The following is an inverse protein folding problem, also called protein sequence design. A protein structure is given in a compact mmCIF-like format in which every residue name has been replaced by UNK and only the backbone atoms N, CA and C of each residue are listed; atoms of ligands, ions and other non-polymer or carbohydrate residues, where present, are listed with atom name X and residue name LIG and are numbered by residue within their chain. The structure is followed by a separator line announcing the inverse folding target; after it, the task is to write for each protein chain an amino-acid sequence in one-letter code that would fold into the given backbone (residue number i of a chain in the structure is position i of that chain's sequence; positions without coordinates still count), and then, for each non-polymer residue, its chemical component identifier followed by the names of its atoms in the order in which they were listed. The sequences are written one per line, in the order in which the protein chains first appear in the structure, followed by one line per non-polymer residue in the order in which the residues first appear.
data_IF_984142015011
#
_entry.id   IF_984142015011
#
_cell.length_a   1.000
_cell.length_b   1.000
_cell.length_c   1.000
_cell.angle_alpha   90.00
_cell.angle_beta   90.00
_cell.angle_gamma   90.00
#
_symmetry.space_group_name_H-M   'P 1'
#
loop_
_entity.id
_entity.type
_entity.pdbx_description
1 polymer ?
#
# COMPACT_ATOMS: atom_id res chain seq x y z
N UNK A 1 -75.61 -58.31 27.93
CA UNK A 1 -76.38 -57.89 29.25
C UNK A 1 -76.78 -57.02 29.39
N UNK A 2 -78.10 -56.65 29.60
CA UNK A 2 -79.05 -55.47 29.52
C UNK A 2 -78.41 -54.06 29.28
N UNK A 3 -78.92 -53.31 28.91
CA UNK A 3 -80.29 -53.03 28.74
C UNK A 3 -80.37 -51.35 29.20
N UNK A 4 -80.81 -50.38 28.12
CA UNK A 4 -81.32 -48.60 28.33
C UNK A 4 -81.70 -48.62 29.61
N UNK A 5 -81.77 -46.99 29.56
CA UNK A 5 -82.75 -46.13 30.09
C UNK A 5 -82.05 -45.02 30.06
N UNK A 6 -82.65 -44.22 29.38
CA UNK A 6 -82.84 -42.82 28.72
C UNK A 6 -84.45 -42.79 29.54
N UNK A 7 -84.93 -41.40 30.13
CA UNK A 7 -85.96 -40.38 30.20
C UNK A 7 -85.66 -39.30 30.02
N UNK A 8 -86.52 -38.48 28.38
CA UNK A 8 -86.58 -37.32 27.93
C UNK A 8 -87.67 -36.77 28.87
N UNK A 9 -87.47 -35.72 29.42
CA UNK A 9 -88.47 -35.00 29.55
C UNK A 9 -88.19 -33.99 29.87
N UNK A 10 -89.24 -32.82 28.61
CA UNK A 10 -89.24 -31.20 28.22
C UNK A 10 -90.22 -30.60 29.58
N UNK A 11 -89.73 -29.40 29.57
CA UNK A 11 -90.28 -28.39 29.83
C UNK A 11 -89.76 -27.17 31.36
N UNK A 12 -89.98 -26.27 31.61
CA UNK A 12 -89.57 -25.20 32.38
C UNK A 12 -88.81 -24.31 32.56
N UNK A 13 -89.11 -23.35 32.01
CA UNK A 13 -88.23 -22.06 31.66
C UNK A 13 -88.08 -21.81 33.06
N UNK A 14 -87.21 -21.05 33.68
CA UNK A 14 -86.75 -19.83 35.18
C UNK A 14 -85.28 -19.12 34.33
N UNK A 15 -85.62 -18.08 34.59
CA UNK A 15 -84.62 -16.81 34.20
C UNK A 15 -83.53 -16.82 35.58
N UNK A 16 -82.11 -16.61 34.82
CA UNK A 16 -81.33 -15.81 35.60
C UNK A 16 -80.30 -15.58 34.92
N UNK A 17 -80.10 -14.49 34.45
CA UNK A 17 -78.84 -13.83 33.59
C UNK A 17 -77.93 -13.75 35.05
N UNK A 18 -77.04 -14.24 34.70
CA UNK A 18 -75.36 -13.60 35.19
C UNK A 18 -74.75 -13.21 34.02
N UNK A 19 -74.91 -11.29 34.00
CA UNK A 19 -74.04 -10.85 33.75
C UNK A 19 -72.40 -11.31 33.80
N UNK A 20 -72.37 -11.54 32.79
CA UNK A 20 -70.44 -11.58 32.59
C UNK A 20 -70.19 -10.05 33.03
N UNK A 21 -69.40 -9.62 33.92
CA UNK A 21 -69.03 -8.07 33.81
C UNK A 21 -68.16 -8.44 33.23
N UNK A 22 -67.98 -7.56 31.86
CA UNK A 22 -66.81 -6.91 31.11
C UNK A 22 -66.47 -5.99 31.89
N UNK A 23 -64.97 -6.68 32.96
CA UNK A 23 -64.16 -5.49 33.78
C UNK A 23 -63.14 -4.53 32.66
N UNK A 24 -63.09 -3.67 31.81
CA UNK A 24 -62.90 -2.83 30.81
C UNK A 24 -61.69 -2.16 31.40
N UNK A 25 -60.88 -2.50 32.42
CA UNK A 25 -59.43 -2.27 32.64
C UNK A 25 -58.45 -3.34 33.17
N UNK A 26 -57.83 -4.09 32.26
CA UNK A 26 -56.44 -3.83 32.33
C UNK A 26 -55.89 -4.00 30.96
N UNK A 27 -55.83 -3.24 29.81
CA UNK A 27 -55.13 -3.19 28.56
C UNK A 27 -53.40 -3.99 29.32
N UNK A 28 -53.35 -5.51 29.11
CA UNK A 28 -52.49 -5.61 29.28
C UNK A 28 -51.49 -6.45 27.89
N UNK A 29 -50.30 -5.49 27.76
CA UNK A 29 -49.84 -5.67 26.78
C UNK A 29 -49.07 -7.19 27.10
N UNK A 30 -49.65 -8.20 25.62
CA UNK A 30 -48.75 -9.53 25.72
C UNK A 30 -47.42 -9.22 25.08
N UNK A 31 -46.34 -9.22 26.45
CA UNK A 31 -45.24 -9.45 25.82
C UNK A 31 -44.00 -9.79 25.29
N UNK A 32 -44.57 -11.21 24.56
CA UNK A 32 -44.40 -12.49 23.76
C UNK A 32 -44.81 -11.70 22.41
N UNK A 33 -46.24 -11.82 22.26
CA UNK A 33 -46.55 -10.99 20.84
C UNK A 33 -46.05 -9.79 20.48
N UNK A 34 -45.90 -9.13 21.46
CA UNK A 34 -45.25 -7.15 21.12
C UNK A 34 -43.55 -7.50 21.10
N UNK A 35 -42.54 -8.58 21.73
CA UNK A 35 -41.68 -8.64 21.46
C UNK A 35 -41.26 -9.53 20.08
N UNK A 36 -41.93 -10.24 19.45
CA UNK A 36 -41.53 -11.41 18.27
C UNK A 36 -42.20 -10.35 17.24
N UNK A 37 -43.65 -9.23 17.65
CA UNK A 37 -43.66 -8.70 16.26
C UNK A 37 -42.06 -7.25 16.49
N UNK A 38 -41.84 -7.19 17.04
CA UNK A 38 -40.69 -6.20 16.99
C UNK A 38 -38.97 -6.65 17.02
N UNK A 39 -38.84 -8.40 17.01
CA UNK A 39 -37.91 -8.94 17.05
C UNK A 39 -37.00 -8.49 15.61
N UNK A 40 -37.77 -8.36 14.51
CA UNK A 40 -37.19 -8.30 13.02
C UNK A 40 -36.45 -6.67 13.23
N UNK A 41 -36.91 -5.78 13.80
CA UNK A 41 -36.35 -4.60 14.41
C UNK A 41 -35.45 -4.09 14.68
N UNK A 42 -35.52 -5.04 16.11
CA UNK A 42 -34.50 -5.43 17.03
C UNK A 42 -33.43 -6.04 16.50
N UNK A 43 -33.44 -7.11 15.35
CA UNK A 43 -32.73 -7.48 14.64
C UNK A 43 -31.75 -6.78 14.05
N UNK A 44 -32.51 -6.15 13.48
CA UNK A 44 -31.88 -5.06 12.55
C UNK A 44 -31.20 -3.82 13.02
N UNK A 45 -31.72 -2.95 13.77
CA UNK A 45 -31.29 -1.89 14.95
C UNK A 45 -29.37 -2.74 15.81
N UNK A 46 -29.60 -3.96 16.22
CA UNK A 46 -28.95 -4.94 16.53
C UNK A 46 -27.50 -4.95 15.47
N UNK A 47 -27.92 -5.14 14.36
CA UNK A 47 -27.11 -5.47 13.14
C UNK A 47 -26.33 -3.74 12.76
N UNK A 48 -27.36 -2.80 12.84
CA UNK A 48 -26.70 -1.26 12.43
C UNK A 48 -26.08 -1.06 13.54
N UNK A 49 -26.38 -0.94 14.44
CA UNK A 49 -24.97 -0.72 15.45
C UNK A 49 -23.99 -1.46 15.63
N UNK A 50 -24.15 -2.77 15.64
CA UNK A 50 -22.83 -3.60 15.77
C UNK A 50 -22.58 -3.78 17.37
N UNK A 51 -23.80 -4.11 17.99
CA UNK A 51 -23.66 -4.12 19.45
C UNK A 51 -22.93 -4.93 20.05
N UNK A 52 -22.98 -6.24 19.15
CA UNK A 52 -22.79 -8.18 19.21
C UNK A 52 -20.79 -7.54 19.32
N UNK A 53 -20.62 -6.39 18.83
CA UNK A 53 -18.98 -5.94 18.75
C UNK A 53 -18.66 -4.76 19.42
N UNK A 54 -19.94 -4.25 20.34
CA UNK A 54 -19.47 -2.78 21.14
C UNK A 54 -19.78 -2.71 22.07
N UNK A 55 -20.25 -3.91 22.82
CA UNK A 55 -20.53 -4.11 24.30
C UNK A 55 -19.52 -4.84 24.73
N UNK A 56 -18.70 -5.33 24.37
CA UNK A 56 -17.29 -6.09 25.50
C UNK A 56 -16.56 -5.56 24.71
N UNK A 57 -16.03 -4.10 23.77
CA UNK A 57 -15.09 -4.19 23.53
C UNK A 57 -14.14 -2.80 24.26
N UNK A 58 -13.23 -3.29 25.21
CA UNK A 58 -12.29 -2.56 25.80
C UNK A 58 -12.05 -1.24 24.62
N UNK A 59 -11.84 0.36 25.24
CA UNK A 59 -11.74 1.13 24.57
C UNK A 59 -10.42 1.12 23.45
N UNK A 60 -9.74 0.29 24.03
CA UNK A 60 -8.36 -0.31 22.54
C UNK A 60 -8.82 -1.27 21.28
N UNK A 61 -10.07 -2.24 21.50
CA UNK A 61 -10.41 -2.98 20.74
C UNK A 61 -11.75 -2.06 19.72
N UNK A 62 -12.18 -0.87 19.52
CA UNK A 62 -12.56 -0.20 19.62
C UNK A 62 -12.16 0.58 18.14
N UNK A 63 -10.84 0.30 17.69
CA UNK A 63 -10.43 0.80 16.64
C UNK A 63 -9.89 -0.49 15.72
N UNK A 64 -10.09 0.21 14.02
CA UNK A 64 -9.97 -1.02 13.44
C UNK A 64 -8.47 -1.55 13.14
N UNK A 65 -8.42 -2.91 13.06
CA UNK A 65 -7.32 -3.52 13.25
C UNK A 65 -5.72 -3.06 12.65
N UNK A 66 -5.36 -2.32 11.57
CA UNK A 66 -4.79 -1.43 10.97
C UNK A 66 -4.32 -0.15 11.95
N UNK A 67 -5.11 0.55 13.01
CA UNK A 67 -4.93 1.46 13.67
C UNK A 67 -4.72 1.16 15.32
N UNK A 68 -4.59 -0.15 15.32
CA UNK A 68 -4.49 -0.78 16.49
C UNK A 68 -3.14 -0.35 16.93
N UNK A 69 -2.58 -0.34 18.21
CA UNK A 69 -1.15 -0.13 18.32
C UNK A 69 -1.12 -0.84 20.02
N UNK A 70 0.21 -1.53 20.44
CA UNK A 70 0.24 -2.70 21.40
C UNK A 70 0.62 -1.74 22.06
N UNK A 71 1.28 -0.94 22.40
CA UNK A 71 1.90 -0.09 23.32
C UNK A 71 0.69 1.15 23.91
N UNK A 72 -0.33 0.87 23.37
CA UNK A 72 -1.16 2.33 23.77
C UNK A 72 -2.43 1.85 24.78
N UNK A 73 -1.95 0.52 25.56
CA UNK A 73 -2.23 0.38 27.01
C UNK A 73 -1.36 1.44 28.37
N UNK A 74 -0.17 0.92 27.86
CA UNK A 74 1.32 1.26 28.45
C UNK A 74 0.80 3.48 28.47
N UNK A 75 0.96 3.89 27.27
CA UNK A 75 1.13 4.77 26.87
C UNK A 75 -0.54 5.37 26.12
N UNK A 76 -1.40 5.90 26.51
CA UNK A 76 -2.44 6.47 26.27
C UNK A 76 -2.35 7.83 24.79
N UNK A 77 -1.50 8.29 24.87
CA UNK A 77 -0.99 9.53 23.48
C UNK A 77 -1.19 8.52 22.62
N UNK A 78 -0.72 7.35 22.17
CA UNK A 78 -0.54 6.71 21.34
C UNK A 78 -2.19 6.34 20.44
N UNK A 79 -3.23 6.79 21.58
CA UNK A 79 -4.84 6.78 20.74
C UNK A 79 -4.96 7.95 19.72
N UNK A 80 -5.98 8.01 19.56
CA UNK A 80 -6.70 9.38 18.83
C UNK A 80 -7.28 10.04 20.26
N UNK A 81 -7.26 11.33 19.80
CA UNK A 81 -7.59 12.32 21.17
C UNK A 81 -9.12 11.97 21.83
N UNK A 82 -9.91 11.36 20.61
CA UNK A 82 -11.09 11.42 21.65
C UNK A 82 -11.53 9.73 22.09
N UNK A 83 -10.43 9.11 21.79
CA UNK A 83 -10.55 7.51 22.86
C UNK A 83 -9.62 7.81 23.79
N UNK A 84 -8.67 8.92 24.63
CA UNK A 84 -7.58 9.07 25.46
C UNK A 84 -8.16 8.70 26.73
N UNK A 85 -9.42 9.77 26.94
CA UNK A 85 -9.98 9.85 28.42
C UNK A 85 -10.67 8.48 28.51
N UNK A 86 -11.25 8.00 28.10
CA UNK A 86 -12.01 6.52 28.20
C UNK A 86 -11.05 5.65 28.59
N UNK A 87 -9.84 5.05 27.50
CA UNK A 87 -8.78 4.31 27.99
C UNK A 87 -7.99 4.37 29.07
N UNK A 88 -7.57 6.34 29.21
CA UNK A 88 -7.42 6.28 30.88
C UNK A 88 -7.79 5.81 31.67
N UNK A 89 -9.06 6.42 31.93
CA UNK A 89 -9.73 5.95 33.18
C UNK A 89 -9.91 3.95 33.06
N UNK A 90 -10.25 3.42 31.97
CA UNK A 90 -9.89 2.49 32.29
C UNK A 90 -8.75 1.67 32.65
N UNK A 91 -7.57 1.92 32.38
CA UNK A 91 -6.11 1.66 32.51
C UNK A 91 -6.00 2.15 34.19
N UNK A 92 -6.20 3.19 34.62
CA UNK A 92 -6.46 3.70 35.72
C UNK A 92 -7.04 2.84 36.92
N UNK A 93 -8.32 2.24 36.30
CA UNK A 93 -8.98 1.24 37.14
C UNK A 93 -8.37 -0.05 37.27
N UNK A 94 -7.44 -0.62 36.44
CA UNK A 94 -6.88 -1.76 36.13
C UNK A 94 -5.61 -1.94 36.46
N UNK A 95 -4.50 -0.59 36.96
CA UNK A 95 -3.01 -0.72 37.32
C UNK A 95 -3.49 -0.64 39.37
N UNK A 96 -4.95 0.20 39.28
CA UNK A 96 -4.81 0.29 40.43
C UNK A 96 -5.13 -1.29 41.57
N UNK A 97 -4.70 -2.57 40.69
CA UNK A 97 -5.38 -3.98 41.15
C UNK A 97 -3.91 -4.18 40.67
N UNK A 98 -2.51 -3.73 39.85
CA UNK A 98 -1.51 -4.68 39.74
C UNK A 98 -0.25 -3.70 40.76
N UNK A 99 0.45 -4.66 41.38
CA UNK A 99 1.53 -4.44 42.29
C UNK A 99 2.39 -4.23 41.44
N UNK A 100 3.59 -2.65 41.80
CA UNK A 100 4.89 -2.92 41.12
C UNK A 100 5.96 -3.08 40.90
N UNK A 101 6.02 -3.72 39.72
CA UNK A 101 7.33 -4.75 39.70
C UNK A 101 8.51 -3.55 38.78
N UNK A 102 9.05 -3.25 40.15
CA UNK A 102 10.43 -2.48 39.59
C UNK A 102 11.38 -2.67 37.95
N UNK A 103 11.95 -1.78 37.20
CA UNK A 103 12.00 -1.35 36.16
C UNK A 103 13.37 -1.71 35.98
N UNK A 104 13.92 -3.06 35.12
CA UNK A 104 15.25 -2.70 35.06
C UNK A 104 15.90 -1.74 33.87
N UNK A 105 16.23 -0.65 34.39
CA UNK A 105 17.31 0.01 33.83
C UNK A 105 18.56 -0.18 33.74
N UNK A 106 19.00 -0.29 32.47
CA UNK A 106 20.57 0.11 32.60
C UNK A 106 21.08 -1.33 31.58
N UNK A 107 20.15 -1.47 30.41
CA UNK A 107 20.95 -2.46 28.97
C UNK A 107 21.45 -1.56 27.79
N UNK A 108 20.84 -0.17 27.37
CA UNK A 108 21.19 0.41 26.50
C UNK A 108 22.36 0.79 26.18
N UNK A 109 23.30 1.44 27.42
CA UNK A 109 24.62 1.74 26.66
C UNK A 109 25.43 0.61 26.36
N UNK A 110 25.01 -1.07 26.61
CA UNK A 110 26.06 -2.09 26.25
C UNK A 110 25.73 -2.36 25.04
N UNK A 111 24.58 -1.74 24.69
CA UNK A 111 24.05 -2.46 23.30
C UNK A 111 24.51 -1.36 22.21
N UNK A 112 24.79 -0.04 22.56
CA UNK A 112 25.37 0.79 21.45
C UNK A 112 26.81 0.22 21.22
N UNK A 113 27.31 -0.07 21.81
CA UNK A 113 28.89 -0.17 22.13
C UNK A 113 29.15 -1.73 20.89
N UNK A 114 28.57 -2.39 21.23
CA UNK A 114 28.31 -3.69 20.70
C UNK A 114 28.10 -3.75 18.94
N UNK A 115 27.07 -2.85 19.30
CA UNK A 115 27.03 -2.66 17.36
C UNK A 115 27.55 -1.84 16.76
N UNK A 116 28.71 -0.89 17.54
CA UNK A 116 29.86 -0.66 16.37
C UNK A 116 31.21 -1.77 16.29
N UNK A 117 31.54 -2.48 17.30
CA UNK A 117 32.65 -3.31 17.08
C UNK A 117 31.86 -4.33 16.05
N UNK A 118 31.23 -4.66 15.76
CA UNK A 118 31.00 -6.06 14.86
C UNK A 118 30.68 -5.32 13.47
N UNK A 119 31.42 -3.83 12.89
CA UNK A 119 30.88 -3.23 11.75
C UNK A 119 31.84 -2.18 11.08
N UNK A 120 33.38 -2.78 11.72
CA UNK A 120 34.59 -2.27 10.65
C UNK A 120 34.45 -3.34 10.33
N UNK A 121 34.69 -3.34 8.85
CA UNK A 121 35.24 -4.48 7.70
C UNK A 121 34.31 -5.23 7.12
N UNK A 122 33.14 -4.85 6.74
CA UNK A 122 31.73 -5.38 5.63
C UNK A 122 31.24 -3.72 4.98
N UNK A 123 31.88 -4.19 3.93
CA UNK A 123 31.06 -3.26 2.56
C UNK A 123 29.30 -3.06 3.17
N UNK A 124 28.86 -1.89 3.58
CA UNK A 124 27.81 -1.48 4.02
C UNK A 124 26.85 -1.80 2.62
N UNK A 125 25.86 -1.96 2.07
CA UNK A 125 25.24 -2.39 1.07
C UNK A 125 23.96 -0.78 1.38
N UNK A 126 24.17 0.29 0.03
CA UNK A 126 23.38 1.68 0.27
C UNK A 126 22.55 1.86 0.37
N UNK A 127 21.60 2.68 0.79
CA UNK A 127 20.23 3.39 1.23
C UNK A 127 19.84 4.26 0.57
N UNK A 128 18.64 3.89 0.27
CA UNK A 128 17.58 4.75 -0.33
C UNK A 128 17.52 6.05 0.38
N UNK A 129 16.95 7.02 0.09
CA UNK A 129 16.58 7.85 0.94
C UNK A 129 15.57 7.60 1.85
N UNK A 130 14.51 6.90 1.63
CA UNK A 130 13.43 6.21 2.10
C UNK A 130 13.70 5.01 2.89
N UNK A 131 15.29 4.69 3.13
CA UNK A 131 15.43 3.35 3.95
C UNK A 131 15.03 3.70 5.59
N UNK A 132 15.05 4.75 6.37
CA UNK A 132 14.84 4.95 7.20
C UNK A 132 13.07 4.34 7.68
N UNK A 133 12.23 4.92 6.32
CA UNK A 133 11.02 4.44 6.77
C UNK A 133 10.69 3.22 6.36
N UNK A 134 11.02 2.74 4.82
CA UNK A 134 10.77 1.09 5.45
C UNK A 134 11.22 0.04 5.96
N UNK A 135 12.45 0.79 6.75
CA UNK A 135 13.01 -0.15 7.81
C UNK A 135 12.12 -0.17 9.08
N UNK A 136 11.56 0.85 9.28
CA UNK A 136 10.69 0.37 10.61
C UNK A 136 9.28 -0.13 10.18
N UNK A 137 8.71 -0.49 8.67
CA UNK A 137 7.67 -1.05 8.63
C UNK A 137 7.49 -2.04 7.69
N UNK A 138 9.10 -2.64 6.94
CA UNK A 138 9.49 -3.51 6.51
C UNK A 138 10.72 -4.52 6.72
N UNK A 139 10.23 -5.99 6.43
CA UNK A 139 11.42 -6.55 6.42
C UNK A 139 12.44 -6.11 5.61
N UNK A 140 13.90 -5.87 5.63
CA UNK A 140 14.45 -5.37 4.59
C UNK A 140 15.64 -6.99 4.91
N UNK A 141 15.95 -6.68 2.98
CA UNK A 141 16.91 -7.83 2.63
C UNK A 141 18.06 -6.74 1.93
N UNK A 142 19.33 -7.10 1.70
CA UNK A 142 20.44 -6.51 0.61
C UNK A 142 20.51 -7.36 -0.34
N UNK A 143 20.15 -6.71 -1.64
CA UNK A 143 19.91 -7.03 -2.90
C UNK A 143 20.43 -5.73 -4.14
N UNK A 144 21.37 -6.48 -4.75
CA UNK A 144 22.11 -5.47 -6.24
C UNK A 144 22.76 -4.37 -5.24
N UNK A 145 23.28 -4.59 -4.31
CA UNK A 145 24.26 -3.11 -3.47
C UNK A 145 23.75 -2.48 -2.33
N UNK A 146 22.07 -2.80 -2.37
CA UNK A 146 21.33 -2.05 -1.81
C UNK A 146 20.71 -2.84 -0.43
N UNK A 147 20.34 -1.72 0.42
CA UNK A 147 19.05 -2.27 1.45
C UNK A 147 18.06 -2.22 1.66
N UNK A 148 16.87 -3.17 0.59
CA UNK A 148 15.80 -3.10 -0.22
C UNK A 148 14.17 -3.55 1.08
N UNK A 149 13.69 -2.58 0.41
CA UNK A 149 12.28 -3.46 1.54
C UNK A 149 11.93 -4.84 0.30
N UNK A 150 11.58 -6.12 1.32
CA UNK A 150 11.11 -7.06 1.00
C UNK A 150 9.79 -7.32 0.93
N UNK A 151 9.21 -7.51 2.08
CA UNK A 151 8.09 -7.58 3.10
C UNK A 151 7.68 -6.63 3.70
N UNK A 152 6.42 -6.27 3.15
CA UNK A 152 5.68 -5.69 5.16
C UNK A 152 5.72 -6.33 5.63
N UNK A 153 5.41 -6.09 7.39
CA UNK A 153 5.47 -6.66 8.31
C UNK A 153 4.04 -6.85 9.06
N UNK A 154 3.51 -5.91 8.49
CA UNK A 154 1.88 -6.38 8.23
C UNK A 154 1.49 -7.34 7.37
N UNK A 155 0.51 -8.26 7.25
CA UNK A 155 -0.18 -9.36 6.43
C UNK A 155 -1.31 -8.78 5.43
N UNK A 156 -0.67 -7.71 4.28
CA UNK A 156 -1.46 -6.85 3.67
C UNK A 156 -1.32 -7.52 2.38
N UNK A 157 -1.01 -8.35 2.27
CA UNK A 157 -1.22 -8.59 0.35
C UNK A 157 -2.26 -8.53 -0.01
N UNK A 158 -3.42 -9.31 0.52
CA UNK A 158 -5.36 -8.91 -0.29
C UNK A 158 -4.94 -7.34 -0.38
N UNK A 159 -4.97 -6.58 0.76
CA UNK A 159 -5.43 -5.25 0.61
C UNK A 159 -4.38 -4.24 -0.18
N UNK A 160 -3.02 -4.87 -0.34
CA UNK A 160 -2.18 -3.97 -1.51
C UNK A 160 -3.29 -4.56 -2.78
N UNK A 161 -3.43 -5.84 -3.48
CA UNK A 161 -3.85 -6.27 -4.42
C UNK A 161 -4.95 -5.83 -4.68
N UNK A 162 -6.18 -5.23 -3.76
CA UNK A 162 -7.37 -4.31 -3.45
C UNK A 162 -6.69 -2.80 -4.24
N UNK A 163 -6.08 -2.38 -3.16
CA UNK A 163 -5.65 -0.81 -3.93
C UNK A 163 -4.93 -0.75 -4.77
N UNK A 164 -4.14 -1.88 -5.54
CA UNK A 164 -3.49 -1.75 -7.24
C UNK A 164 -4.80 -1.73 -7.93
N UNK A 165 -6.10 -2.05 -7.95
CA UNK A 165 -6.81 -2.36 -8.61
C UNK A 165 -8.13 -1.39 -8.48
N UNK A 166 -8.34 -0.80 -7.21
CA UNK A 166 -9.52 0.32 -7.02
C UNK A 166 -8.74 1.27 -6.45
N UNK A 167 -7.64 1.25 -5.89
CA UNK A 167 -6.79 2.39 -5.08
C UNK A 167 -5.56 2.58 -5.95
N UNK A 168 -4.59 3.48 -4.62
CA UNK A 168 -3.28 3.99 -5.13
C UNK A 168 -2.52 2.54 -4.27
N UNK A 169 -1.43 2.55 -5.03
CA UNK A 169 0.06 2.10 -4.55
C UNK A 169 1.33 2.49 -4.92
N UNK A 170 2.09 2.72 -4.01
CA UNK A 170 3.45 3.62 -4.15
C UNK A 170 4.12 2.53 -4.03
N UNK A 171 5.57 2.31 -4.84
CA UNK A 171 7.00 1.50 -4.74
C UNK A 171 7.98 2.83 -5.08
N UNK A 172 8.73 2.68 -4.22
CA UNK A 172 10.14 3.18 -4.18
C UNK A 172 10.82 2.56 -4.96
N UNK A 173 11.33 3.00 -6.66
CA UNK A 173 12.21 2.18 -7.20
C UNK A 173 13.48 2.80 -7.62
N UNK A 174 13.90 3.77 -6.62
CA UNK A 174 14.90 4.72 -6.74
C UNK A 174 16.50 4.04 -6.92
N UNK A 175 16.05 2.62 -6.56
CA UNK A 175 17.46 1.99 -6.85
C UNK A 175 17.81 1.64 -8.26
N UNK A 176 17.06 2.19 -8.97
CA UNK A 176 17.22 2.12 -10.88
C UNK A 176 17.86 3.15 -11.10
N UNK A 177 19.01 2.90 -11.86
CA UNK A 177 19.99 3.99 -12.29
C UNK A 177 20.00 4.45 -13.35
N UNK A 178 19.06 5.82 -13.77
CA UNK A 178 19.34 7.04 -14.92
C UNK A 178 20.33 7.14 -15.50
N UNK A 179 20.84 6.71 -16.38
CA UNK A 179 21.08 7.59 -17.17
C UNK A 179 20.75 7.86 -19.15
N UNK A 180 20.98 9.50 -18.65
CA UNK A 180 20.74 10.97 -19.73
C UNK A 180 21.65 10.68 -21.32
N UNK A 181 20.91 9.89 -22.51
CA UNK A 181 21.27 10.20 -23.64
C UNK A 181 21.32 11.62 -24.39
N UNK A 182 22.05 12.20 -24.57
CA UNK A 182 21.77 13.37 -25.67
C UNK A 182 22.40 13.08 -26.46
N UNK A 183 21.74 13.76 -27.68
CA UNK A 183 22.37 13.66 -29.38
C UNK A 183 21.36 13.66 -30.47
N UNK A 184 21.84 14.39 -31.62
CA UNK A 184 21.01 14.15 -32.49
C UNK A 184 19.81 12.41 -32.47
N UNK A 185 18.43 12.77 -33.05
CA UNK A 185 17.64 11.71 -32.85
C UNK A 185 17.87 10.32 -33.79
N UNK A 186 18.56 10.91 -34.84
CA UNK A 186 18.88 9.73 -36.05
C UNK A 186 19.77 8.77 -35.48
N UNK A 187 21.46 9.64 -34.59
CA UNK A 187 22.54 8.74 -34.45
C UNK A 187 22.13 7.80 -33.01
N UNK A 188 21.34 8.73 -32.03
CA UNK A 188 20.74 7.58 -30.98
C UNK A 188 19.49 6.57 -31.54
N UNK A 189 19.04 6.90 -32.70
CA UNK A 189 18.09 5.31 -33.20
C UNK A 189 19.57 4.59 -33.70
N UNK A 190 20.39 5.21 -34.49
CA UNK A 190 21.27 3.94 -35.23
C UNK A 190 22.15 3.22 -33.74
N UNK A 191 22.87 3.71 -32.99
CA UNK A 191 23.40 3.52 -31.57
C UNK A 191 22.62 2.32 -30.92
N UNK A 192 20.59 2.78 -30.73
CA UNK A 192 20.30 1.92 -29.77
C UNK A 192 19.52 0.62 -30.62
N UNK A 193 19.68 0.86 -32.17
CA UNK A 193 19.41 -0.30 -32.90
C UNK A 193 20.32 -1.65 -33.09
N UNK A 194 22.06 -1.30 -32.76
CA UNK A 194 22.34 -2.28 -32.18
C UNK A 194 22.86 -2.75 -31.00
N UNK A 195 22.03 -2.38 -30.06
CA UNK A 195 21.75 -2.75 -28.86
C UNK A 195 20.29 -3.35 -28.31
N UNK A 196 19.29 -3.55 -29.37
CA UNK A 196 18.02 -4.06 -29.20
C UNK A 196 17.58 -4.86 -30.25
N UNK A 197 16.64 -5.64 -30.31
CA UNK A 197 15.87 -6.11 -31.23
C UNK A 197 15.27 -5.43 -32.79
N UNK A 198 15.92 -6.00 -33.92
CA UNK A 198 15.43 -5.22 -34.92
C UNK A 198 13.84 -4.66 -34.91
N UNK A 199 13.14 -5.27 -34.61
CA UNK A 199 11.76 -4.59 -34.44
C UNK A 199 11.02 -3.61 -33.40
N UNK A 200 11.70 -3.86 -32.49
CA UNK A 200 11.78 -2.84 -31.33
C UNK A 200 12.56 -1.74 -31.35
N UNK A 201 13.47 -1.72 -32.34
CA UNK A 201 14.33 -0.50 -32.73
C UNK A 201 13.84 0.44 -33.94
N UNK A 202 12.82 -0.47 -34.85
CA UNK A 202 11.91 0.30 -35.51
C UNK A 202 11.35 1.06 -34.80
N UNK A 203 10.38 0.36 -34.01
CA UNK A 203 9.67 1.03 -33.24
C UNK A 203 10.11 2.11 -32.44
N UNK A 204 11.17 2.44 -32.11
CA UNK A 204 11.87 3.20 -31.42
C UNK A 204 12.56 4.10 -32.06
N UNK A 205 12.64 3.92 -33.37
CA UNK A 205 12.93 5.11 -34.45
C UNK A 205 11.97 6.00 -34.87
N UNK A 206 11.04 5.41 -35.11
CA UNK A 206 9.79 6.04 -35.42
C UNK A 206 9.39 6.97 -34.28
N UNK A 207 9.28 7.04 -32.89
CA UNK A 207 9.26 7.48 -31.76
C UNK A 207 10.26 8.46 -31.49
N UNK A 208 11.55 8.31 -31.46
CA UNK A 208 12.85 9.18 -31.71
C UNK A 208 12.49 10.46 -32.87
N UNK A 209 11.85 10.26 -33.89
CA UNK A 209 11.55 10.99 -34.83
C UNK A 209 10.18 11.73 -34.66
N UNK A 210 9.89 11.00 -33.50
CA UNK A 210 8.64 12.07 -32.69
C UNK A 210 8.78 12.84 -32.35
N UNK A 211 8.63 14.09 -32.21
CA UNK A 211 8.53 15.33 -31.10
C UNK A 211 7.74 14.64 -30.16
N UNK A 212 6.89 13.93 -29.93
CA UNK A 212 6.07 13.30 -29.10
C UNK A 212 6.89 12.46 -27.47
N UNK A 213 6.90 13.15 -26.52
CA UNK A 213 7.30 12.48 -25.09
C UNK A 213 6.96 11.21 -25.49
N UNK A 214 7.79 10.07 -25.50
CA UNK A 214 7.22 8.24 -24.71
C UNK A 214 7.83 7.83 -24.09
N UNK A 215 7.36 6.73 -23.59
CA UNK A 215 7.96 6.02 -22.80
C UNK A 215 7.59 4.70 -23.35
N UNK A 216 8.79 3.46 -23.49
CA UNK A 216 8.78 2.10 -24.22
C UNK A 216 9.83 1.01 -23.28
N UNK A 217 9.43 0.51 -23.11
CA UNK A 217 10.13 -1.00 -22.28
C UNK A 217 10.63 -2.06 -23.67
N UNK A 218 11.87 -1.69 -23.32
CA UNK A 218 13.02 -2.54 -24.28
C UNK A 218 13.66 -3.62 -23.69
N UNK A 219 14.21 -4.82 -24.39
CA UNK A 219 15.47 -5.66 -24.05
C UNK A 219 16.40 -5.32 -24.93
N UNK A 220 17.46 -5.06 -23.68
CA UNK A 220 18.77 -4.71 -24.27
C UNK A 220 19.84 -5.91 -24.17
N UNK A 221 20.42 -6.40 -25.25
CA UNK A 221 21.66 -7.34 -26.26
C UNK A 221 22.77 -6.49 -25.80
N UNK A 222 24.25 -7.41 -26.14
CA UNK A 222 25.16 -6.94 -26.37
C UNK A 222 25.56 -6.19 -27.81
N UNK A 223 26.14 -5.32 -27.96
CA UNK A 223 26.50 -5.25 -29.52
C UNK A 223 26.58 -5.80 -30.40
N UNK A 224 25.69 -5.52 -32.11
CA UNK A 224 25.49 -6.60 -32.79
C UNK A 224 25.27 -8.21 -32.59
N UNK A 225 25.06 -8.38 -31.57
CA UNK A 225 24.83 -9.51 -30.32
C UNK A 225 23.33 -10.66 -30.74
N UNK A 226 22.40 -9.95 -31.14
CA UNK A 226 21.03 -10.40 -31.10
C UNK A 226 21.00 -11.32 -32.17
N UNK A 227 20.08 -12.64 -31.88
CA UNK A 227 19.61 -13.27 -30.89
C UNK A 227 20.02 -13.29 -29.15
N UNK A 228 20.72 -13.70 -29.28
CA UNK A 228 21.98 -13.77 -28.34
C UNK A 228 22.31 -12.76 -27.73
N UNK A 229 22.75 -13.48 -26.49
CA UNK A 229 23.50 -12.20 -25.35
C UNK A 229 22.68 -11.21 -24.68
N UNK A 230 21.30 -11.32 -24.33
CA UNK A 230 20.26 -10.53 -23.21
C UNK A 230 20.96 -9.85 -21.99
N UNK A 231 21.09 -8.40 -22.13
CA UNK A 231 21.28 -8.15 -20.74
C UNK A 231 20.15 -7.72 -19.96
N UNK A 232 19.42 -7.26 -20.47
CA UNK A 232 17.96 -7.56 -19.80
C UNK A 232 17.37 -6.21 -20.17
N UNK A 233 16.05 -6.23 -19.23
CA UNK A 233 15.02 -4.94 -19.94
C UNK A 233 15.52 -3.74 -19.22
N UNK A 234 15.09 -2.77 -19.77
CA UNK A 234 15.73 -1.54 -20.26
C UNK A 234 14.22 -0.72 -20.21
N UNK A 235 14.03 1.01 -19.38
CA UNK A 235 12.85 1.49 -19.98
C UNK A 235 13.53 2.93 -19.96
N UNK A 236 12.57 3.00 -21.86
CA UNK A 236 13.45 4.77 -22.31
C UNK A 236 12.45 5.30 -22.04
N UNK A 237 12.28 6.67 -21.51
CA UNK A 237 11.70 7.74 -21.92
C UNK A 237 12.26 8.84 -22.55
N UNK A 238 11.51 9.03 -23.94
CA UNK A 238 12.19 10.11 -24.53
C UNK A 238 11.38 11.71 -24.11
N UNK A 239 12.14 12.67 -23.82
CA UNK A 239 11.33 14.17 -23.25
C UNK A 239 10.98 15.23 -24.65
N UNK A 240 12.71 15.41 -25.25
CA UNK A 240 12.52 16.15 -26.31
C UNK A 240 13.23 15.69 -27.35
N UNK A 241 13.58 16.48 -28.54
CA UNK A 241 14.15 16.08 -29.98
C UNK A 241 15.72 15.83 -29.21
N UNK A 242 16.17 14.45 -29.51
CA UNK A 242 17.52 14.19 -29.21
C UNK A 242 17.55 14.10 -27.84
N UNK A 243 17.07 14.07 -26.62
CA UNK A 243 17.28 13.52 -25.39
C UNK A 243 16.43 12.81 -24.67
N UNK A 244 16.95 11.72 -24.18
CA UNK A 244 16.14 10.19 -23.86
C UNK A 244 16.65 9.89 -22.45
N UNK A 245 16.23 9.56 -21.77
CA UNK A 245 16.50 8.63 -20.16
C UNK A 245 16.26 7.51 -20.46
N UNK A 246 17.13 6.59 -20.40
CA UNK A 246 17.68 5.18 -19.70
C UNK A 246 17.64 4.63 -18.70
N UNK A 247 16.32 4.02 -17.68
CA UNK A 247 16.21 3.20 -16.67
C UNK A 247 16.93 2.27 -16.52
N UNK A 248 18.17 1.59 -15.89
CA UNK A 248 18.16 0.26 -15.77
C UNK A 248 18.54 -0.28 -14.63
N UNK A 249 18.61 -1.53 -14.18
CA UNK A 249 18.42 -2.16 -13.14
C UNK A 249 19.75 -2.33 -12.63
N UNK A 250 20.13 -1.90 -11.31
CA UNK A 250 21.63 -1.76 -10.76
C UNK A 250 22.82 -3.11 -11.08
N UNK A 251 22.02 -4.63 -11.34
CA UNK A 251 22.95 -5.91 -11.82
C UNK A 251 23.60 -5.65 -12.62
N UNK A 252 22.89 -5.00 -13.82
CA UNK A 252 23.56 -4.84 -15.62
C UNK A 252 23.92 -3.77 -15.43
N UNK A 253 24.15 -2.57 -15.10
CA UNK A 253 24.24 -1.06 -15.09
C UNK A 253 25.78 -0.92 -15.41
N UNK A 254 26.56 -2.09 -15.14
CA UNK A 254 28.28 -1.68 -15.42
C UNK A 254 28.47 -2.35 -16.70
N UNK A 255 27.82 -3.31 -16.83
CA UNK A 255 27.73 -3.78 -18.70
C UNK A 255 26.91 -3.50 -19.34
N UNK A 256 25.91 -2.77 -18.84
CA UNK A 256 25.55 -1.68 -20.00
C UNK A 256 26.10 -0.39 -20.65
N UNK A 257 26.59 0.11 -19.53
CA UNK A 257 27.89 1.54 -19.47
C UNK A 257 28.73 0.71 -20.69
N UNK A 258 29.40 -0.32 -20.45
CA UNK A 258 30.49 -0.94 -21.35
C UNK A 258 30.05 -0.74 -22.44
N UNK A 259 28.80 -1.19 -22.83
CA UNK A 259 28.14 -1.77 -24.15
C UNK A 259 27.68 -0.34 -24.70
N UNK A 260 26.99 0.46 -24.05
CA UNK A 260 26.64 1.64 -24.59
C UNK A 260 28.00 2.49 -25.31
N UNK A 261 28.96 2.42 -24.07
CA UNK A 261 30.34 3.20 -25.10
C UNK A 261 31.01 2.87 -25.74
N UNK A 262 30.60 1.68 -26.18
CA UNK A 262 31.28 0.81 -27.09
C UNK A 262 30.17 1.18 -28.14
N UNK A 263 29.21 0.87 -28.76
CA UNK A 263 28.26 1.42 -29.49
C UNK A 263 28.44 2.67 -30.05
N UNK A 264 28.50 3.82 -29.03
CA UNK A 264 28.89 5.35 -29.33
C UNK A 264 30.46 5.59 -30.06
N UNK A 265 31.29 4.83 -29.88
CA UNK A 265 32.77 5.05 -30.00
C UNK A 265 32.94 4.17 -31.57
N UNK A 266 32.46 3.43 -31.83
CA UNK A 266 32.08 2.49 -33.11
C UNK A 266 31.00 3.43 -33.99
N UNK A 267 30.08 4.36 -33.93
CA UNK A 267 29.45 5.16 -34.91
C UNK A 267 30.05 6.43 -35.08
N UNK A 268 31.26 6.63 -33.69
CA UNK A 268 31.80 8.17 -33.72
C UNK A 268 32.82 7.86 -34.81
N UNK A 269 33.50 6.83 -35.54
CA UNK A 269 34.80 6.92 -36.67
C UNK A 269 33.87 7.26 -37.76
N UNK A 270 32.74 7.72 -37.83
CA UNK A 270 32.29 7.87 -38.93
C UNK A 270 31.79 9.08 -39.52
N UNK A 271 31.28 10.47 -38.36
CA UNK A 271 30.67 11.28 -38.36
C UNK A 271 31.71 12.78 -37.46
N UNK A 272 30.94 13.63 -37.69
CA UNK A 272 31.64 15.05 -37.36
C UNK A 272 31.36 15.39 -35.54
N UNK A 273 32.12 15.92 -35.60
CA UNK A 273 31.91 16.37 -34.08
C UNK A 273 30.62 16.92 -33.44
N UNK A 274 29.98 17.63 -34.26
CA UNK A 274 28.53 17.55 -34.03
C UNK A 274 27.56 16.68 -33.56
N UNK A 275 27.84 15.36 -34.05
CA UNK A 275 26.83 14.55 -33.84
C UNK A 275 26.93 13.28 -32.61
N UNK A 276 28.19 13.49 -32.36
CA UNK A 276 28.34 12.64 -30.83
C UNK A 276 27.13 12.83 -29.92
N UNK A 277 26.87 11.53 -29.33
CA UNK A 277 25.96 10.96 -28.54
C UNK A 277 26.56 11.33 -27.23
N UNK A 278 26.37 12.20 -26.67
CA UNK A 278 26.57 12.25 -25.14
C UNK A 278 25.91 11.03 -24.12
N UNK A 279 26.75 10.18 -22.83
CA UNK A 279 26.47 9.60 -21.91
C UNK A 279 26.52 9.54 -20.61
N UNK A 280 25.30 10.16 -20.13
CA UNK A 280 25.76 10.82 -18.86
C UNK A 280 24.93 10.03 -17.75
N UNK A 281 25.74 9.28 -16.72
CA UNK A 281 25.45 8.75 -15.62
C UNK A 281 24.89 9.25 -14.60
N UNK A 282 23.56 9.59 -14.08
CA UNK A 282 23.42 10.75 -12.84
C UNK A 282 22.84 9.42 -11.95
N UNK A 283 23.63 8.70 -11.25
CA UNK A 283 23.61 7.94 -10.13
C UNK A 283 23.36 8.79 -9.00
N UNK A 284 22.18 8.62 -8.01
CA UNK A 284 21.68 8.96 -6.62
C UNK A 284 21.37 10.38 -6.71
N UNK A 285 20.85 11.11 -8.26
CA UNK A 285 20.58 12.30 -7.83
C UNK A 285 19.08 12.80 -7.70
N UNK A 286 18.68 11.10 -8.55
CA UNK A 286 16.90 11.14 -8.51
C UNK A 286 16.54 9.96 -7.74
N UNK A 287 15.18 10.25 -7.14
CA UNK A 287 14.40 9.32 -6.09
C UNK A 287 13.41 9.06 -7.40
N UNK A 288 13.49 7.73 -7.84
CA UNK A 288 12.05 7.10 -8.30
C UNK A 288 10.92 6.37 -7.95
N UNK A 289 9.39 7.21 -8.07
CA UNK A 289 8.29 6.22 -7.38
C UNK A 289 7.15 6.00 -8.66
N UNK A 290 7.53 4.76 -8.46
CA UNK A 290 6.22 3.43 -9.37
C UNK A 290 5.05 3.80 -8.52
N UNK A 291 4.13 4.30 -8.99
CA UNK A 291 2.59 4.83 -8.51
C UNK A 291 1.69 3.32 -9.82
N UNK A 292 0.82 3.10 -8.88
CA UNK A 292 -0.12 1.98 -10.02
C UNK A 292 -1.74 2.14 -8.97
N UNK A 293 -2.51 1.81 -9.65
CA UNK A 293 -3.96 2.10 -9.51
C UNK A 293 -4.55 3.41 -10.25
N UNK A 294 -5.86 2.94 -10.29
CA UNK A 294 -7.03 4.31 -10.86
C UNK A 294 -6.51 5.57 -9.92
N UNK A 295 -6.83 5.43 -8.69
CA UNK A 295 -7.13 6.78 -8.01
C UNK A 295 -5.57 7.38 -7.63
N UNK A 296 -4.75 7.48 -8.44
CA UNK A 296 -3.20 7.78 -8.84
C UNK A 296 -3.85 9.29 -8.93
N UNK A 297 -4.22 9.15 -10.19
CA UNK A 297 -4.43 10.75 -10.71
C UNK A 297 -4.99 11.41 -9.60
N UNK A 298 -6.32 11.14 -9.28
CA UNK A 298 -6.88 12.03 -8.30
C UNK A 298 -6.31 12.32 -6.61
N UNK A 299 -4.94 11.79 -6.34
CA UNK A 299 -4.15 11.68 -5.06
C UNK A 299 -3.07 12.82 -5.33
N UNK A 300 -2.04 12.51 -7.05
CA UNK A 300 -1.47 13.32 -7.75
C UNK A 300 -1.80 15.02 -7.58
N UNK A 301 -3.03 15.43 -8.32
CA UNK A 301 -3.83 16.24 -8.34
C UNK A 301 -4.49 17.26 -6.93
N UNK A 302 -4.25 16.47 -6.43
CA UNK A 302 -4.19 16.64 -4.59
C UNK A 302 -3.02 17.59 -3.88
N UNK A 303 -2.28 16.80 -3.93
CA UNK A 303 -0.52 17.25 -3.74
C UNK A 303 0.05 17.38 -4.51
N UNK A 304 0.36 17.40 -5.84
CA UNK A 304 0.87 18.67 -6.52
C UNK A 304 -0.09 19.37 -7.34
N UNK A 305 0.61 20.69 -6.28
CA UNK A 305 0.33 21.87 -6.75
C UNK A 305 0.94 22.67 -7.74
N UNK A 306 0.44 23.25 -8.91
CA UNK A 306 1.36 24.17 -9.44
C UNK A 306 1.86 25.09 -8.62
N UNK A 307 3.35 25.55 -8.72
CA UNK A 307 3.78 26.34 -7.96
C UNK A 307 3.42 27.83 -8.31
N UNK A 308 3.10 28.86 -7.42
CA UNK A 308 2.08 30.64 -7.92
C UNK A 308 3.39 30.84 -8.55
N UNK A 309 2.92 31.81 -9.83
CA UNK A 309 3.17 32.29 -10.57
C UNK A 309 4.58 33.46 -10.39
N UNK A 310 5.92 33.11 -10.59
CA UNK A 310 6.89 33.69 -10.46
C UNK A 310 7.82 32.73 -9.34
N UNK A 311 7.76 31.46 -8.69
CA UNK A 311 8.47 30.98 -7.72
C UNK A 311 9.52 30.57 -8.75
N UNK A 312 10.31 31.34 -8.61
CA UNK A 312 12.11 30.88 -8.88
C UNK A 312 12.49 30.09 -8.28
N UNK A 313 12.77 28.22 -8.49
CA UNK A 313 13.61 27.80 -7.34
C UNK A 313 15.43 28.26 -6.82
N UNK A 314 15.22 28.62 -5.79
CA UNK A 314 16.25 28.87 -5.33
C UNK A 314 17.67 27.63 -5.28
#
# INVERSE_FOLDING_TARGET
LFQDSSPQRRQGAAAASADEIENPQQEGIRVLDFAAARAAELQHLESQLGLVSSGFVHGLQRLPRRMRRRAASHNPRRLPLRLRRSTFNEAQALMAKQKLRRQQKKRLKRLFRRRNRTRLGKERPDWLATHLWHAKRFHMVTKWGYRLAERPTDKVLRPCLRAAARGALLHDASYLHPCLLSGPASSLANILARLLDPDEAARLRSRLLSDRQFSMNLTVHRVDSYPLNCLGPVRLDGLATGTCWLWCHPLFSSQLTVELETAVRSDGESESSANRVAVDWQRDQFCCYRLFGPAVEDIMDKFLTQPPDGWCPR
#
